data_IF_376930619052
#
_entry.id   IF_376930619052
#
_cell.length_a   1.000
_cell.length_b   1.000
_cell.length_c   1.000
_cell.angle_alpha   90.00
_cell.angle_beta   90.00
_cell.angle_gamma   90.00
#
_symmetry.space_group_name_H-M   'P 1'
#
loop_
_entity.id
_entity.type
_entity.pdbx_description
1 polymer ?
#
# COMPACT_ATOMS: atom_id res chain seq x y z
N UNK A 1 30.06 15.35 5.51
CA UNK A 1 30.98 14.31 5.44
C UNK A 1 32.61 14.99 6.16
N UNK A 2 32.95 15.13 7.44
CA UNK A 2 33.79 15.60 7.78
C UNK A 2 35.00 14.25 8.10
N UNK A 3 35.96 14.54 7.30
CA UNK A 3 37.40 13.47 7.46
C UNK A 3 37.60 14.40 8.63
N UNK A 4 38.10 14.40 9.79
CA UNK A 4 38.72 14.88 10.65
C UNK A 4 37.89 14.52 12.01
N UNK A 5 39.13 13.65 12.65
CA UNK A 5 38.54 13.19 14.28
C UNK A 5 37.37 11.62 14.03
N UNK A 6 38.07 10.43 14.11
CA UNK A 6 37.11 9.73 14.05
C UNK A 6 36.53 8.90 15.62
N UNK A 7 35.76 9.84 16.11
CA UNK A 7 34.77 9.79 16.89
C UNK A 7 33.44 10.13 15.82
N UNK A 8 32.42 8.67 15.19
CA UNK A 8 31.15 8.52 14.80
C UNK A 8 30.48 8.70 16.12
N UNK A 9 30.01 10.23 15.63
CA UNK A 9 29.02 11.01 16.91
C UNK A 9 27.74 10.36 16.09
N UNK A 10 26.62 9.69 16.89
CA UNK A 10 25.44 9.42 16.99
C UNK A 10 24.42 10.09 17.32
N UNK A 11 23.51 10.56 16.53
CA UNK A 11 22.38 11.53 17.21
C UNK A 11 20.93 10.94 16.35
N UNK A 12 19.68 10.71 17.70
CA UNK A 12 18.47 10.09 17.00
C UNK A 12 17.86 11.58 17.24
N UNK A 13 16.91 11.69 16.08
CA UNK A 13 16.12 12.57 15.74
C UNK A 13 15.14 12.47 15.42
N UNK A 14 13.58 13.47 15.85
CA UNK A 14 12.41 13.04 15.54
C UNK A 14 12.12 14.42 14.86
N UNK A 15 11.35 13.81 13.46
CA UNK A 15 11.10 14.83 13.01
C UNK A 15 9.38 14.57 12.47
N UNK A 16 8.75 15.83 12.53
CA UNK A 16 6.96 15.60 12.13
C UNK A 16 6.93 15.89 10.95
N UNK A 17 6.35 15.26 10.29
CA UNK A 17 6.05 15.14 8.80
C UNK A 17 4.49 15.64 8.81
N UNK A 18 4.05 16.57 8.93
CA UNK A 18 2.86 17.53 8.89
C UNK A 18 2.12 18.04 7.61
N UNK A 19 2.71 17.49 6.73
CA UNK A 19 1.55 17.67 5.00
C UNK A 19 2.61 17.03 4.01
N UNK A 20 1.78 16.35 3.51
CA UNK A 20 2.21 15.31 2.13
C UNK A 20 1.65 13.68 2.61
N UNK A 21 2.26 13.18 1.11
CA UNK A 21 1.77 11.66 1.01
C UNK A 21 2.82 11.13 1.97
N UNK A 22 2.61 10.46 3.23
CA UNK A 22 3.67 9.29 3.51
C UNK A 22 4.19 8.14 3.42
N UNK A 23 3.53 7.88 1.70
CA UNK A 23 3.93 6.92 0.98
C UNK A 23 5.33 6.33 0.73
N UNK A 24 5.86 7.31 0.35
CA UNK A 24 7.60 7.67 0.56
C UNK A 24 8.53 7.32 1.59
N UNK A 25 7.66 7.19 2.73
CA UNK A 25 8.59 7.17 3.99
C UNK A 25 8.62 6.24 4.18
N UNK A 26 9.56 5.32 3.94
CA UNK A 26 10.20 3.61 4.58
C UNK A 26 11.26 3.97 5.25
N UNK A 27 10.72 3.19 6.12
CA UNK A 27 12.59 2.50 7.32
C UNK A 27 13.31 2.22 6.32
N UNK A 28 14.84 2.28 6.53
CA UNK A 28 16.03 2.57 5.74
C UNK A 28 16.20 3.79 4.55
N UNK A 29 15.34 4.27 4.69
CA UNK A 29 15.54 5.26 3.36
C UNK A 29 16.29 6.66 3.85
N UNK A 30 17.62 6.80 3.30
CA UNK A 30 18.33 7.89 3.57
C UNK A 30 18.17 8.94 3.20
N UNK A 31 18.47 10.09 4.00
CA UNK A 31 18.40 11.53 3.80
C UNK A 31 19.48 12.83 3.93
N UNK A 32 19.24 13.78 3.77
CA UNK A 32 20.39 14.36 4.91
C UNK A 32 19.65 15.11 5.61
N UNK A 33 20.33 15.09 7.11
CA UNK A 33 19.64 16.42 8.26
C UNK A 33 20.74 17.47 8.38
N UNK A 34 20.35 18.80 8.19
CA UNK A 34 21.00 19.86 8.81
C UNK A 34 21.01 20.37 9.57
N UNK A 35 22.12 20.57 10.89
CA UNK A 35 22.06 20.87 12.41
C UNK A 35 21.89 22.32 11.76
N UNK A 36 20.90 23.01 13.26
CA UNK A 36 21.64 25.01 13.40
C UNK A 36 22.81 25.38 13.21
N UNK A 37 23.78 24.58 13.07
CA UNK A 37 24.87 24.89 12.99
C UNK A 37 25.83 24.73 11.37
N UNK A 38 24.77 24.44 10.49
CA UNK A 38 24.95 24.27 9.08
C UNK A 38 25.73 22.55 9.12
N UNK A 39 26.45 21.70 10.02
CA UNK A 39 26.60 20.60 9.94
C UNK A 39 25.64 19.70 9.02
N UNK A 40 26.16 18.67 7.95
CA UNK A 40 25.46 17.82 7.14
C UNK A 40 25.83 16.50 7.80
N UNK A 41 24.48 15.70 8.16
CA UNK A 41 24.62 14.68 8.56
C UNK A 41 24.00 13.53 7.82
N UNK A 42 24.64 12.40 7.66
CA UNK A 42 23.70 11.58 6.87
C UNK A 42 22.65 10.57 7.69
N UNK A 43 21.29 10.41 7.47
CA UNK A 43 20.08 10.52 8.45
C UNK A 43 19.45 8.90 7.48
N UNK A 44 19.41 7.68 8.41
CA UNK A 44 18.12 6.98 8.07
C UNK A 44 17.30 7.00 8.66
N UNK A 45 16.07 6.80 8.31
CA UNK A 45 14.90 6.94 8.88
C UNK A 45 14.72 5.35 9.42
N UNK A 46 15.10 5.33 10.50
CA UNK A 46 14.91 4.25 11.75
C UNK A 46 13.34 4.07 12.01
N UNK A 47 12.74 4.46 12.23
CA UNK A 47 10.91 4.07 12.45
C UNK A 47 10.02 5.18 12.08
N UNK A 48 9.00 4.71 11.38
CA UNK A 48 8.19 5.39 11.17
C UNK A 48 6.91 5.62 12.12
N UNK A 49 6.07 6.44 12.45
CA UNK A 49 4.95 6.52 13.19
C UNK A 49 3.58 7.25 12.71
N UNK A 50 3.31 6.20 11.73
CA UNK A 50 1.60 7.08 10.98
C UNK A 50 0.94 7.48 11.94
N UNK A 51 0.47 8.59 11.90
CA UNK A 51 -0.58 9.37 12.17
C UNK A 51 -1.92 9.61 11.47
N UNK A 52 -2.78 9.75 11.42
CA UNK A 52 -3.53 10.12 10.24
C UNK A 52 -3.46 11.36 10.28
N UNK A 53 -3.46 11.94 8.75
CA UNK A 53 -3.44 13.00 8.77
C UNK A 53 -4.92 13.92 8.29
N UNK A 54 -5.56 13.56 7.68
CA UNK A 54 -6.70 13.49 7.35
C UNK A 54 -7.75 12.19 7.00
N UNK A 55 -9.13 12.53 8.07
CA UNK A 55 -10.37 11.54 7.74
C UNK A 55 -10.20 10.82 6.34
N UNK A 56 -9.74 11.56 5.27
CA UNK A 56 -10.30 11.03 3.46
C UNK A 56 -9.23 10.40 3.24
N UNK A 57 -7.80 10.45 3.88
CA UNK A 57 -6.93 9.40 4.03
C UNK A 57 -7.10 8.44 4.51
N UNK A 58 -7.75 8.14 5.76
CA UNK A 58 -7.90 7.07 6.79
C UNK A 58 -8.80 5.96 6.16
N UNK A 59 -10.06 6.77 4.94
CA UNK A 59 -10.53 5.85 4.39
C UNK A 59 -10.02 4.78 3.53
N UNK A 60 -8.92 5.52 2.86
CA UNK A 60 -8.03 4.61 1.81
C UNK A 60 -6.99 3.49 3.02
N UNK A 61 -6.52 3.85 4.01
CA UNK A 61 -5.30 3.49 4.90
C UNK A 61 -5.52 1.71 4.84
N UNK A 62 -7.29 1.43 5.40
CA UNK A 62 -6.87 -0.03 5.38
C UNK A 62 -6.84 -0.57 3.54
N UNK A 63 -7.32 -0.19 2.75
CA UNK A 63 -7.07 -1.10 1.25
C UNK A 63 -5.11 -0.99 1.09
N UNK A 64 -5.04 0.35 1.37
CA UNK A 64 -3.09 0.45 1.56
C UNK A 64 -2.61 -0.65 2.38
N UNK A 65 -2.72 -1.09 3.00
CA UNK A 65 -1.88 -1.90 4.41
C UNK A 65 -2.22 -3.50 3.73
N UNK A 66 -3.30 -3.59 3.44
CA UNK A 66 -3.20 -5.21 2.68
C UNK A 66 -2.97 -5.04 1.43
N UNK A 67 -2.87 -4.08 0.30
CA UNK A 67 -2.09 -4.29 -0.29
C UNK A 67 -0.56 -4.41 0.00
N UNK A 68 -0.09 -3.14 1.13
CA UNK A 68 1.34 -3.66 1.16
C UNK A 68 1.39 -5.10 1.65
N UNK A 69 0.84 -5.89 2.41
CA UNK A 69 0.93 -7.29 3.20
C UNK A 69 1.06 -7.66 2.03
N UNK A 70 -0.06 -7.65 1.03
CA UNK A 70 0.30 -9.10 -0.10
C UNK A 70 1.66 -8.58 -0.92
N UNK A 71 1.80 -7.74 -0.80
CA UNK A 71 2.68 -7.49 -1.81
C UNK A 71 4.11 -7.59 -0.77
N UNK A 72 4.37 -7.76 -0.04
CA UNK A 72 5.24 -8.46 0.90
C UNK A 72 5.09 -9.76 1.43
N UNK A 73 4.01 -10.43 1.01
CA UNK A 73 4.06 -11.79 0.93
C UNK A 73 4.58 -12.51 -0.31
N UNK A 74 3.88 -11.57 -1.57
CA UNK A 74 4.12 -11.93 -2.92
C UNK A 74 6.05 -11.93 -3.09
N UNK A 75 6.78 -10.99 -2.73
CA UNK A 75 8.49 -10.80 -2.46
C UNK A 75 8.42 -12.06 -1.31
N UNK A 76 8.23 -12.61 -0.40
CA UNK A 76 9.01 -13.52 0.20
C UNK A 76 8.24 -14.52 -0.30
N UNK A 77 7.38 -14.93 -1.14
CA UNK A 77 7.19 -16.11 -1.99
C UNK A 77 8.50 -16.12 -3.04
N UNK A 78 8.07 -14.94 -3.74
CA UNK A 78 9.29 -14.93 -4.61
C UNK A 78 10.53 -15.58 -4.14
N UNK A 79 11.26 -15.04 -3.07
CA UNK A 79 12.38 -14.78 -2.34
C UNK A 79 12.70 -15.92 -1.84
N UNK A 80 11.76 -17.03 -1.10
CA UNK A 80 11.89 -18.28 -0.71
C UNK A 80 11.71 -19.18 -2.02
N UNK A 81 11.38 -19.01 -3.42
CA UNK A 81 11.23 -20.21 -5.03
C UNK A 81 12.73 -19.24 -5.19
N UNK A 82 13.26 -18.22 -5.28
CA UNK A 82 14.24 -18.39 -5.78
C UNK A 82 15.91 -18.72 -4.85
N UNK A 83 15.70 -19.27 -3.79
CA UNK A 83 16.36 -19.52 -2.68
C UNK A 83 16.00 -21.14 -2.93
N UNK A 84 14.89 -22.03 -2.93
CA UNK A 84 14.58 -22.77 -3.16
C UNK A 84 15.16 -23.34 -4.53
N UNK A 85 15.17 -22.50 -5.41
CA UNK A 85 15.86 -22.92 -6.58
C UNK A 85 17.33 -22.74 -7.07
N UNK A 86 17.74 -21.84 -6.28
CA UNK A 86 19.58 -21.73 -5.98
C UNK A 86 19.65 -23.14 -5.32
N UNK A 87 19.31 -23.28 -4.37
CA UNK A 87 19.01 -25.06 -3.65
C UNK A 87 18.83 -26.43 -4.72
N UNK A 88 17.95 -26.19 -4.83
CA UNK A 88 17.80 -27.05 -6.33
C UNK A 88 19.04 -27.22 -7.33
N UNK A 89 19.55 -26.31 -7.94
CA UNK A 89 20.52 -25.88 -8.71
C UNK A 89 22.18 -26.25 -8.00
N UNK A 90 22.46 -26.09 -7.07
CA UNK A 90 23.84 -26.57 -6.10
C UNK A 90 23.29 -28.45 -5.55
N UNK A 91 22.40 -28.69 -5.51
CA UNK A 91 22.01 -29.64 -5.43
C UNK A 91 22.19 -31.01 -6.54
N UNK A 92 21.44 -30.63 -7.74
CA UNK A 92 21.81 -30.82 -8.90
C UNK A 92 23.19 -31.24 -9.25
N UNK A 93 23.78 -30.12 -9.10
CA UNK A 93 25.62 -29.65 -9.11
C UNK A 93 25.77 -30.57 -8.23
N UNK A 94 25.97 -31.16 -7.31
CA UNK A 94 26.27 -31.82 -5.97
C UNK A 94 25.58 -33.54 -6.54
N UNK A 95 24.51 -33.82 -7.14
CA UNK A 95 24.36 -35.09 -7.50
C UNK A 95 24.44 -35.47 -8.70
N UNK A 96 25.06 -34.58 -9.59
CA UNK A 96 25.89 -35.03 -11.22
C UNK A 96 27.12 -35.47 -10.79
N UNK A 97 27.89 -34.87 -9.33
CA UNK A 97 28.91 -35.30 -9.33
C UNK A 97 29.42 -36.97 -8.65
N UNK A 98 28.16 -37.31 -8.75
CA UNK A 98 27.98 -38.82 -7.63
C UNK A 98 27.85 -39.93 -8.27
N UNK A 99 27.15 -39.98 -9.62
CA UNK A 99 26.91 -41.05 -10.28
C UNK A 99 28.09 -41.57 -11.35
N UNK A 100 29.64 -41.38 -11.07
CA UNK A 100 30.55 -41.94 -11.47
C UNK A 100 31.15 -42.25 -10.21
N UNK A 101 31.12 -43.30 -9.33
CA UNK A 101 31.71 -43.81 -8.40
C UNK A 101 31.27 -45.17 -7.58
N UNK A 102 31.38 -46.24 -8.06
CA UNK A 102 31.26 -47.17 -6.71
C UNK A 102 30.05 -47.56 -5.67
N UNK A 103 29.59 -48.53 -6.05
CA UNK A 103 29.59 -50.20 -5.45
C UNK A 103 28.87 -49.64 -3.59
N UNK A 104 27.80 -50.16 -3.12
CA UNK A 104 27.01 -50.82 -1.95
C UNK A 104 27.73 -50.21 -0.85
N UNK A 105 26.27 -49.83 -0.64
CA UNK A 105 26.48 -49.03 0.70
C UNK A 105 24.52 -49.11 0.63
N UNK A 106 23.82 -49.96 1.69
CA UNK A 106 22.42 -49.76 1.95
C UNK A 106 22.33 -48.07 2.70
N UNK A 107 20.97 -47.25 2.27
CA UNK A 107 20.96 -46.26 2.75
C UNK A 107 19.92 -46.44 4.16
N UNK A 108 20.74 -45.63 5.64
CA UNK A 108 20.62 -45.56 6.61
C UNK A 108 18.76 -45.43 6.35
N UNK A 109 17.95 -45.84 7.57
CA UNK A 109 16.39 -46.00 7.44
C UNK A 109 16.01 -44.26 7.40
N UNK A 110 15.09 -43.92 6.86
CA UNK A 110 14.93 -42.04 6.91
C UNK A 110 14.12 -42.65 7.94
N UNK A 111 14.02 -41.60 8.81
CA UNK A 111 12.89 -41.48 9.62
C UNK A 111 11.83 -41.47 9.08
N UNK A 112 10.64 -42.25 9.87
CA UNK A 112 9.34 -42.66 9.69
C UNK A 112 8.52 -41.49 8.99
N UNK A 113 8.60 -41.04 7.79
CA UNK A 113 7.64 -40.01 7.72
C UNK A 113 6.64 -39.98 8.01
N UNK A 114 6.30 -39.17 9.11
CA UNK A 114 5.05 -39.34 10.23
C UNK A 114 3.51 -38.47 8.60
N UNK A 115 3.28 -39.82 8.01
CA UNK A 115 1.82 -39.38 7.62
C UNK A 115 1.16 -38.84 8.25
N UNK A 116 0.44 -39.34 9.53
CA UNK A 116 -0.28 -38.67 10.37
C UNK A 116 -0.35 -37.33 10.84
N UNK A 117 1.01 -36.68 10.66
CA UNK A 117 1.02 -35.51 11.39
C UNK A 117 0.96 -34.50 10.12
N UNK A 118 1.49 -35.11 8.51
CA UNK A 118 1.43 -34.34 7.32
C UNK A 118 -0.43 -34.57 6.98
N UNK A 119 -0.75 -35.51 7.18
CA UNK A 119 -1.96 -35.35 6.83
C UNK A 119 -3.18 -34.76 7.15
N UNK A 120 -2.85 -34.30 9.14
CA UNK A 120 -3.29 -33.71 9.80
C UNK A 120 -3.06 -31.89 9.58
N UNK A 121 -2.02 -31.80 8.90
CA UNK A 121 -1.46 -30.25 8.55
C UNK A 121 -2.17 -30.05 7.29
N UNK A 122 -2.21 -31.03 6.30
CA UNK A 122 -2.58 -30.70 5.15
C UNK A 122 -4.23 -30.82 5.13
N UNK A 123 -4.48 -31.61 5.77
CA UNK A 123 -5.96 -31.34 6.21
C UNK A 123 -6.81 -30.61 7.28
N UNK A 124 -6.26 -29.76 7.68
CA UNK A 124 -6.25 -28.38 8.23
C UNK A 124 -5.91 -27.35 7.30
N UNK A 125 -4.59 -27.41 6.37
CA UNK A 125 -4.76 -26.17 5.30
C UNK A 125 -5.84 -26.60 3.86
N UNK A 126 -5.81 -27.87 3.90
CA UNK A 126 -7.34 -28.09 2.94
C UNK A 126 -8.30 -27.52 3.31
N UNK A 127 -8.92 -27.97 4.45
CA UNK A 127 -10.22 -27.49 5.02
C UNK A 127 -10.53 -25.37 5.03
N UNK A 128 -9.13 -24.77 5.53
CA UNK A 128 -9.18 -23.58 6.14
C UNK A 128 -9.07 -22.90 4.48
N UNK A 129 -8.28 -23.70 3.30
CA UNK A 129 -8.04 -23.04 2.01
C UNK A 129 -9.83 -23.33 1.33
N UNK A 130 -10.28 -24.24 1.88
CA UNK A 130 -12.07 -24.93 1.38
C UNK A 130 -13.11 -24.08 2.07
N UNK A 131 -12.50 -23.52 2.99
CA UNK A 131 -13.99 -22.54 3.99
C UNK A 131 -13.52 -20.95 3.72
N UNK A 132 -12.46 -20.66 2.78
CA UNK A 132 -12.10 -19.39 2.17
C UNK A 132 -12.80 -19.57 0.94
N UNK A 133 -12.68 -20.41 0.33
CA UNK A 133 -12.95 -20.49 -0.86
C UNK A 133 -14.35 -20.87 -1.05
N UNK A 134 -15.66 -21.90 0.36
CA UNK A 134 -16.36 -21.28 -0.09
C UNK A 134 -17.42 -20.17 0.67
N UNK A 135 -17.00 -19.34 1.76
CA UNK A 135 -17.19 -17.76 1.66
C UNK A 135 -16.69 -17.05 0.93
N UNK A 136 -15.55 -16.82 -0.14
CA UNK A 136 -15.87 -16.22 -1.35
C UNK A 136 -16.78 -16.62 -2.15
N UNK A 137 -17.22 -17.61 -2.89
CA UNK A 137 -18.10 -18.13 -3.15
C UNK A 137 -19.60 -17.67 -2.67
N UNK A 138 -19.56 -17.60 -1.69
CA UNK A 138 -20.90 -17.06 -0.76
C UNK A 138 -21.51 -15.86 -1.11
N UNK A 139 -20.36 -15.10 -0.93
CA UNK A 139 -20.26 -13.64 -1.25
C UNK A 139 -20.16 -13.36 -2.67
N UNK A 140 -19.85 -13.77 -3.96
CA UNK A 140 -20.02 -13.98 -5.41
C UNK A 140 -21.34 -13.81 -5.47
N UNK A 141 -21.75 -15.18 -4.97
CA UNK A 141 -23.20 -15.57 -5.57
C UNK A 141 -24.37 -14.61 -4.99
N UNK A 142 -24.00 -14.07 -3.62
CA UNK A 142 -24.79 -13.80 -2.73
C UNK A 142 -25.27 -12.07 -3.67
N UNK A 143 -23.57 -11.48 -3.64
CA UNK A 143 -23.66 -10.53 -5.00
C UNK A 143 -24.64 -10.43 -6.20
N UNK A 144 -24.11 -11.80 -6.99
CA UNK A 144 -25.00 -11.80 -8.51
C UNK A 144 -26.34 -11.94 -7.93
N UNK A 145 -27.08 -12.56 -6.79
CA UNK A 145 -28.41 -12.35 -6.79
C UNK A 145 -29.05 -10.89 -6.58
N UNK A 146 -28.33 -10.43 -6.46
CA UNK A 146 -28.54 -8.61 -6.25
C UNK A 146 -29.23 -7.69 -7.51
N UNK A 147 -30.43 -6.97 -7.72
CA UNK A 147 -30.67 -6.52 -7.94
C UNK A 147 -29.85 -5.38 -8.67
N UNK A 148 -29.61 -4.94 -9.97
CA UNK A 148 -28.44 -4.22 -10.60
C UNK A 148 -28.18 -2.88 -9.74
N UNK A 149 -29.42 -2.55 -9.08
CA UNK A 149 -29.06 -0.70 -8.41
C UNK A 149 -28.52 -1.22 -6.82
N UNK A 150 -29.00 -2.16 -6.04
CA UNK A 150 -28.41 -2.57 -5.13
C UNK A 150 -27.00 -3.09 -5.32
N UNK A 151 -26.36 -3.21 -6.50
CA UNK A 151 -25.14 -3.56 -6.34
C UNK A 151 -23.96 -2.54 -6.13
N UNK A 152 -24.46 -1.27 -6.76
CA UNK A 152 -23.31 -0.17 -6.20
C UNK A 152 -23.52 0.06 -4.89
N UNK A 153 -24.66 0.06 -4.48
CA UNK A 153 -24.96 0.42 -2.77
C UNK A 153 -24.44 -1.10 -1.76
N UNK A 154 -24.38 -2.31 -2.41
CA UNK A 154 -23.77 -3.22 -1.18
C UNK A 154 -22.03 -2.88 -2.00
N UNK A 155 -21.44 -2.59 -2.89
CA UNK A 155 -20.05 -2.13 -2.54
C UNK A 155 -19.67 -0.74 -2.26
N UNK A 156 -20.73 0.37 -2.00
CA UNK A 156 -20.54 1.20 -1.25
C UNK A 156 -20.39 0.57 0.46
N UNK A 157 -21.51 -0.11 0.82
CA UNK A 157 -21.58 -0.65 2.17
C UNK A 157 -20.47 -1.11 2.66
N UNK A 158 -19.80 -2.48 1.90
CA UNK A 158 -18.76 -2.92 2.18
C UNK A 158 -17.63 -2.11 2.07
N UNK A 159 -17.22 -1.09 1.41
CA UNK A 159 -16.20 -0.12 1.55
C UNK A 159 -16.21 0.89 2.20
N UNK A 160 -17.70 1.09 3.08
CA UNK A 160 -17.79 1.84 4.50
C UNK A 160 -17.58 1.22 5.67
N UNK A 161 -18.04 -0.56 5.50
CA UNK A 161 -17.77 -1.10 6.31
C UNK A 161 -16.45 -1.68 7.02
N UNK A 162 -15.51 -1.36 5.76
CA UNK A 162 -14.11 -1.83 5.95
C UNK A 162 -13.49 -0.39 6.53
N UNK A 163 -13.68 0.59 6.26
CA UNK A 163 -13.11 2.37 5.90
C UNK A 163 -13.41 2.60 7.02
N UNK A 164 -14.89 2.79 7.42
CA UNK A 164 -15.55 3.11 8.80
C UNK A 164 -14.65 3.10 10.15
N UNK A 165 -14.02 1.96 10.81
CA UNK A 165 -14.02 1.92 11.89
C UNK A 165 -12.28 2.91 12.02
N UNK A 166 -11.72 2.82 10.77
CA UNK A 166 -10.22 4.21 10.60
C UNK A 166 -10.58 5.27 10.61
N UNK A 167 -11.92 5.49 9.70
CA UNK A 167 -12.10 6.88 9.88
C UNK A 167 -12.82 7.75 11.51
N UNK A 168 -13.18 6.80 12.32
CA UNK A 168 -13.77 6.51 13.41
C UNK A 168 -12.37 7.29 14.41
N UNK A 169 -11.43 6.13 14.36
CA UNK A 169 -10.09 6.02 15.28
C UNK A 169 -9.42 7.46 14.54
N UNK A 170 -9.61 8.14 13.26
CA UNK A 170 -8.63 8.70 12.50
C UNK A 170 -9.49 10.22 13.50
N UNK A 171 -10.93 10.55 13.21
CA UNK A 171 -11.73 11.52 13.75
C UNK A 171 -11.59 11.39 15.11
N UNK A 172 -11.37 10.64 16.25
CA UNK A 172 -10.63 10.78 17.38
C UNK A 172 -9.73 11.11 17.95
N UNK A 173 -8.55 11.16 17.39
CA UNK A 173 -7.15 11.32 16.84
C UNK A 173 -6.70 12.56 16.52
N UNK A 174 -7.62 13.05 15.80
CA UNK A 174 -7.52 14.58 14.88
C UNK A 174 -8.50 15.72 15.35
N UNK A 175 -9.38 15.39 16.81
CA UNK A 175 -9.85 16.21 17.88
C UNK A 175 -8.89 16.38 18.85
N UNK A 176 -8.02 15.38 19.14
CA UNK A 176 -7.13 15.44 20.06
C UNK A 176 -5.99 16.64 19.94
N UNK A 177 -5.54 16.78 18.23
CA UNK A 177 -4.34 17.91 18.67
C UNK A 177 -4.32 18.72 19.16
N UNK A 178 -3.08 18.79 19.51
CA UNK A 178 -3.20 20.19 20.49
C UNK A 178 -1.30 20.58 20.02
N UNK A 179 -0.82 21.45 19.97
CA UNK A 179 0.57 21.91 19.92
C UNK A 179 1.54 21.69 21.11
N UNK A 180 0.59 21.95 22.12
CA UNK A 180 1.51 21.69 23.82
C UNK A 180 2.55 21.25 23.81
N UNK A 181 2.49 19.69 23.50
CA UNK A 181 3.42 18.63 23.90
C UNK A 181 4.26 18.79 22.61
N UNK A 182 4.20 19.56 21.66
CA UNK A 182 5.19 19.88 20.58
C UNK A 182 6.13 21.23 21.20
N UNK A 183 5.37 22.20 21.96
CA UNK A 183 6.12 23.17 21.78
C UNK A 183 7.23 22.79 23.50
N UNK A 184 6.46 22.46 24.10
CA UNK A 184 6.78 21.73 25.20
C UNK A 184 8.08 20.92 24.89
N UNK A 185 8.22 20.34 24.11
CA UNK A 185 9.46 19.34 23.68
C UNK A 185 10.66 20.48 23.19
N UNK A 186 10.29 21.73 22.65
CA UNK A 186 10.95 22.95 22.24
C UNK A 186 11.73 23.76 23.37
N UNK A 187 11.19 23.48 24.33
CA UNK A 187 11.79 24.09 25.60
C UNK A 187 10.98 25.37 25.99
N UNK A 188 9.71 25.09 24.79
CA UNK A 188 8.54 26.73 25.17
C UNK A 188 7.87 25.81 26.33
N UNK A 189 7.59 26.41 27.79
CA UNK A 189 6.74 26.11 28.24
C UNK A 189 5.24 27.16 28.22
N UNK A 190 4.26 26.35 27.65
CA UNK A 190 3.04 26.94 26.99
C UNK A 190 2.02 26.78 27.56
N UNK A 191 1.30 27.08 28.94
CA UNK A 191 0.20 26.23 28.89
C UNK A 191 -1.34 26.87 28.07
N UNK A 192 -1.07 27.05 27.17
CA UNK A 192 -2.30 26.91 26.35
C UNK A 192 -2.54 25.78 25.77
N UNK A 193 -4.31 24.95 25.74
CA UNK A 193 -4.55 24.71 24.70
C UNK A 193 -4.95 24.79 23.51
N UNK A 194 -3.47 24.73 23.03
CA UNK A 194 -3.60 25.62 21.54
C UNK A 194 -4.23 23.82 20.63
N UNK A 195 -5.31 23.77 20.46
CA UNK A 195 -6.29 23.24 19.18
C UNK A 195 -5.16 23.31 17.84
N UNK A 196 -4.72 21.88 16.95
CA UNK A 196 -4.73 22.84 16.02
C UNK A 196 -6.15 21.79 15.15
N UNK A 197 -6.68 22.89 14.32
CA UNK A 197 -7.49 23.00 13.39
C UNK A 197 -7.28 22.72 12.01
N UNK A 198 -7.87 22.77 11.09
CA UNK A 198 -7.55 22.29 9.49
C UNK A 198 -7.15 23.21 8.89
N UNK A 199 -7.36 24.81 9.11
CA UNK A 199 -7.17 25.83 8.45
C UNK A 199 -5.96 26.29 9.19
N UNK A 200 -5.93 26.05 10.35
CA UNK A 200 -4.75 26.64 11.07
C UNK A 200 -3.18 25.67 10.88
N UNK A 201 -3.62 24.50 10.70
CA UNK A 201 -2.60 23.56 10.32
C UNK A 201 -1.85 24.02 8.95
N UNK A 202 -3.10 24.02 8.01
CA UNK A 202 -2.72 24.62 6.82
C UNK A 202 -1.78 25.89 6.42
N UNK A 203 -1.91 26.93 7.37
CA UNK A 203 -1.16 28.02 7.69
C UNK A 203 0.24 27.88 7.88
N UNK A 204 0.22 26.70 8.83
CA UNK A 204 1.88 26.27 9.35
C UNK A 204 2.51 25.53 8.27
N UNK A 205 1.73 24.86 7.18
CA UNK A 205 2.85 24.34 6.38
C UNK A 205 2.37 25.08 4.40
N UNK A 206 2.11 26.53 4.68
CA UNK A 206 2.05 26.81 3.58
C UNK A 206 3.02 26.65 2.75
N UNK A 207 3.33 26.10 1.37
CA UNK A 207 4.39 25.88 0.48
C UNK A 207 4.54 27.33 -0.32
N UNK A 208 5.59 27.99 -0.33
CA UNK A 208 6.28 29.40 -0.74
C UNK A 208 5.00 29.42 -1.93
N UNK A 209 4.29 29.91 -2.51
CA UNK A 209 3.58 29.87 -3.97
C UNK A 209 4.35 30.88 -4.85
N UNK A 210 5.08 30.72 -6.20
CA UNK A 210 5.66 31.78 -6.59
C UNK A 210 4.55 33.00 -6.64
N UNK A 211 5.14 34.16 -6.84
CA UNK A 211 4.21 35.83 -7.26
C UNK A 211 3.59 35.67 -8.60
N UNK A 212 2.27 36.38 -8.46
CA UNK A 212 1.54 36.95 -9.94
C UNK A 212 2.62 36.77 -10.87
N UNK A 213 2.53 36.64 -12.42
CA UNK A 213 3.77 36.83 -13.01
C UNK A 213 4.60 35.97 -13.14
N UNK A 214 5.06 35.06 -12.26
CA UNK A 214 6.02 34.58 -12.31
C UNK A 214 6.01 32.95 -13.66
N UNK A 215 6.73 32.45 -14.61
CA UNK A 215 6.46 31.86 -15.58
C UNK A 215 7.07 30.36 -14.72
N UNK A 216 6.47 29.19 -14.37
CA UNK A 216 7.42 27.88 -14.38
C UNK A 216 7.79 27.22 -15.53
N UNK A 217 8.93 27.25 -15.96
CA UNK A 217 9.71 26.64 -17.38
C UNK A 217 8.77 25.11 -16.83
N UNK A 218 7.70 24.79 -17.31
CA UNK A 218 7.12 23.35 -17.26
C UNK A 218 7.73 22.47 -18.32
N UNK A 219 8.62 22.77 -18.95
CA UNK A 219 9.33 21.52 -19.24
C UNK A 219 10.64 20.71 -18.94
N UNK A 220 9.90 20.14 -17.79
CA UNK A 220 10.40 19.07 -17.19
C UNK A 220 10.89 18.33 -18.33
N UNK A 221 11.92 17.58 -19.18
CA UNK A 221 12.27 16.74 -20.02
C UNK A 221 12.49 15.06 -19.03
N UNK A 222 12.11 14.73 -17.96
CA UNK A 222 12.03 13.99 -17.00
C UNK A 222 10.49 13.87 -16.19
N UNK A 223 9.94 14.46 -16.53
CA UNK A 223 8.73 14.75 -15.66
C UNK A 223 7.62 13.29 -15.98
N UNK A 224 7.91 12.71 -15.42
CA UNK A 224 6.77 11.14 -15.59
C UNK A 224 5.18 11.67 -16.42
N UNK A 225 5.29 11.21 -17.33
CA UNK A 225 4.09 10.64 -18.44
C UNK A 225 2.84 10.56 -17.61
N UNK A 226 1.79 11.42 -17.25
CA UNK A 226 0.34 10.75 -16.65
C UNK A 226 -0.13 9.97 -17.01
N UNK A 227 0.01 8.79 -16.10
CA UNK A 227 -0.94 7.81 -17.32
C UNK A 227 -2.37 8.27 -17.62
N UNK A 228 -2.66 7.91 -18.78
CA UNK A 228 -3.62 8.23 -19.41
C UNK A 228 -4.88 7.07 -19.31
N UNK A 229 -4.57 6.08 -18.70
CA UNK A 229 -5.41 4.70 -18.33
C UNK A 229 -6.34 4.99 -17.31
N UNK A 230 -6.11 6.06 -16.30
CA UNK A 230 -7.75 6.22 -15.91
C UNK A 230 -8.75 6.95 -16.14
N UNK A 231 -8.40 8.05 -17.12
CA UNK A 231 -8.79 8.83 -18.40
C UNK A 231 -9.93 8.16 -19.03
N UNK A 232 -8.99 7.06 -20.02
CA UNK A 232 -9.66 5.83 -21.13
C UNK A 232 -10.73 5.07 -20.00
N UNK A 233 -10.34 4.46 -18.97
CA UNK A 233 -11.21 3.40 -17.74
C UNK A 233 -12.75 4.27 -17.90
N UNK A 234 -12.16 5.58 -17.59
CA UNK A 234 -13.64 6.13 -17.36
C UNK A 234 -14.46 6.71 -18.45
N UNK A 235 -14.04 7.38 -19.65
CA UNK A 235 -14.24 7.04 -21.25
C UNK A 235 -15.27 5.77 -21.78
N UNK A 236 -14.51 4.43 -20.73
CA UNK A 236 -14.87 3.46 -21.85
C UNK A 236 -15.91 2.94 -20.68
N UNK A 237 -16.36 3.16 -19.31
CA UNK A 237 -17.34 3.69 -18.49
C UNK A 237 -18.33 4.36 -18.63
N UNK A 238 -18.16 5.41 -19.07
CA UNK A 238 -19.33 6.25 -19.74
C UNK A 238 -20.00 6.03 -20.96
N UNK A 239 -19.29 5.74 -21.97
CA UNK A 239 -19.66 4.71 -23.51
C UNK A 239 -20.37 3.38 -23.08
N UNK A 240 -20.29 2.28 -21.81
CA UNK A 240 -20.46 1.66 -21.88
C UNK A 240 -21.97 1.58 -21.10
N UNK A 241 -21.77 2.72 -20.44
CA UNK A 241 -23.32 3.03 -19.57
C UNK A 241 -24.28 3.89 -20.79
N UNK A 242 -23.55 4.46 -21.76
CA UNK A 242 -24.17 4.94 -22.61
C UNK A 242 -25.05 4.02 -23.85
N UNK A 243 -24.06 2.92 -24.20
CA UNK A 243 -24.82 2.11 -24.88
C UNK A 243 -25.68 1.08 -24.41
N UNK A 244 -25.27 0.51 -22.79
CA UNK A 244 -26.81 0.45 -22.17
C UNK A 244 -27.41 0.81 -21.89
N UNK A 245 -27.62 2.36 -21.74
CA UNK A 245 -28.76 3.06 -21.70
C UNK A 245 -29.71 2.82 -23.00
N UNK A 246 -28.87 3.46 -24.12
CA UNK A 246 -29.32 2.86 -25.22
C UNK A 246 -30.47 2.03 -26.02
N UNK A 247 -29.47 0.73 -25.50
CA UNK A 247 -30.33 -0.16 -25.81
C UNK A 247 -32.06 -0.66 -25.07
N UNK A 248 -31.62 -0.12 -23.56
CA UNK A 248 -32.40 -0.46 -22.71
C UNK A 248 -33.99 0.83 -23.59
N UNK A 249 -33.94 1.53 -23.97
CA UNK A 249 -34.87 2.18 -24.93
C UNK A 249 -35.10 2.39 -26.30
N UNK A 250 -34.15 0.53 -26.32
CA UNK A 250 -34.73 0.11 -27.77
C UNK A 250 -34.15 1.60 -29.41
N UNK A 251 -33.30 2.21 -28.87
CA UNK A 251 -33.06 3.72 -29.81
C UNK A 251 -31.58 3.44 -30.50
N UNK A 252 -30.94 2.03 -29.80
CA UNK A 252 -29.76 1.47 -30.80
C UNK A 252 -30.50 0.74 -32.16
N UNK A 253 -31.42 0.30 -32.13
CA UNK A 253 -32.29 0.11 -33.22
C UNK A 253 -32.89 0.60 -34.31
N UNK A 254 -33.48 1.49 -33.50
CA UNK A 254 -33.70 2.90 -34.49
C UNK A 254 -33.06 3.83 -34.75
N UNK A 255 -31.59 4.10 -34.01
CA UNK A 255 -30.43 4.64 -34.95
C UNK A 255 -29.71 4.00 -35.97
N UNK A 256 -29.84 2.92 -35.87
CA UNK A 256 -29.67 1.69 -37.08
C UNK A 256 -30.31 1.45 -37.83
N UNK A 257 -31.47 1.26 -37.60
CA UNK A 257 -32.35 1.48 -39.15
C UNK A 257 -32.83 2.87 -39.63
N UNK A 258 -32.60 3.75 -38.86
CA UNK A 258 -32.15 5.36 -39.63
C UNK A 258 -31.27 5.54 -39.94
N UNK A 259 -30.23 4.97 -39.88
CA UNK A 259 -28.69 5.26 -40.82
C UNK A 259 -28.68 4.36 -41.67
N UNK A 260 -28.95 2.66 -41.78
CA UNK A 260 -28.86 1.97 -42.53
C UNK A 260 -30.13 1.29 -43.47
N UNK A 261 -31.12 2.03 -42.98
CA UNK A 261 -32.53 1.84 -44.11
C UNK A 261 -32.97 0.60 -44.72
N UNK A 262 -32.84 -0.43 -43.70
CA UNK A 262 -33.64 -1.98 -43.81
C UNK A 262 -34.76 -2.17 -42.88
#
# INVERSE_FOLDING_TARGET
RHMGNGVTKEMNIAAAFTDGDSDYLMVGRNGVFYDRQGLDWDATITRVIEHPISIRQAFWSPYKRIAKTINEQIEKMAASRDKAGAEKASAGIAGGAQKIEVGISTPPAKPPFDVAKFAGIFAAIGLAVGAIGTALAAVITGFMQLVWWKMPLAIAGVTMLISGPSMIIAWLKLRQRTLGPILDANGWAVNARARINIPFGRSLTKVASLPPGAERSLEDPFADKKCKWPKILVVVVILSLLFYFLNGKALVLKLLTGIFGL
#
